data_IF_788681927558
#
_entry.id   IF_788681927558
#
_cell.length_a   1.000
_cell.length_b   1.000
_cell.length_c   1.000
_cell.angle_alpha   90.00
_cell.angle_beta   90.00
_cell.angle_gamma   90.00
#
_symmetry.space_group_name_H-M   'P 1'
#
loop_
_entity.id
_entity.type
_entity.pdbx_description
1 polymer ?
#
# COMPACT_ATOMS: atom_id res chain seq x y z
N UNK A 1 -73.96 9.06 -14.89
CA UNK A 1 -73.08 7.79 -14.87
C UNK A 1 -71.75 8.45 -14.42
N UNK A 2 -71.10 7.67 -13.66
CA UNK A 2 -69.39 7.59 -12.83
C UNK A 2 -68.54 7.07 -13.69
N UNK A 3 -67.85 8.29 -13.06
CA UNK A 3 -66.28 7.84 -14.33
C UNK A 3 -65.96 7.30 -13.74
N UNK A 4 -64.86 6.98 -14.38
CA UNK A 4 -63.16 5.86 -13.64
C UNK A 4 -62.55 6.51 -12.39
N UNK A 5 -62.32 6.12 -11.46
CA UNK A 5 -61.88 6.61 -10.56
C UNK A 5 -60.82 5.85 -10.31
N UNK A 6 -59.36 6.42 -10.76
CA UNK A 6 -58.24 5.41 -10.55
C UNK A 6 -57.40 5.73 -9.35
N UNK A 7 -57.82 6.34 -8.34
CA UNK A 7 -57.52 6.45 -7.09
C UNK A 7 -57.83 5.12 -6.37
N UNK A 8 -58.92 4.53 -7.21
CA UNK A 8 -59.60 3.26 -6.47
C UNK A 8 -58.91 2.20 -6.90
N UNK A 9 -57.97 2.09 -7.71
CA UNK A 9 -56.76 1.17 -7.35
C UNK A 9 -55.62 1.46 -7.40
N UNK A 10 -55.25 0.19 -6.47
CA UNK A 10 -54.07 0.53 -5.32
C UNK A 10 -52.60 0.49 -6.31
N UNK A 11 -52.33 0.18 -7.28
CA UNK A 11 -51.28 0.25 -8.39
C UNK A 11 -51.04 1.82 -8.47
N UNK A 12 -52.51 2.73 -8.72
CA UNK A 12 -52.28 3.63 -9.01
C UNK A 12 -51.80 4.62 -8.23
N UNK A 13 -51.92 4.51 -6.64
CA UNK A 13 -51.47 5.48 -5.93
C UNK A 13 -49.97 4.81 -5.74
N UNK A 14 -49.60 3.94 -6.07
CA UNK A 14 -47.98 3.29 -5.48
C UNK A 14 -47.42 4.43 -6.58
N UNK A 15 -47.57 4.44 -7.72
CA UNK A 15 -47.28 4.69 -9.40
C UNK A 15 -47.15 6.67 -8.91
N UNK A 16 -48.42 7.03 -8.46
CA UNK A 16 -48.82 8.67 -8.04
C UNK A 16 -47.34 9.10 -7.05
N UNK A 17 -47.17 8.17 -6.16
CA UNK A 17 -46.36 7.97 -4.90
C UNK A 17 -44.68 8.58 -5.67
N UNK A 18 -44.49 7.90 -6.67
CA UNK A 18 -43.10 7.68 -7.34
C UNK A 18 -43.11 8.68 -8.17
N UNK A 19 -44.25 9.04 -9.05
CA UNK A 19 -44.11 10.58 -9.72
C UNK A 19 -43.95 11.81 -9.03
N UNK A 20 -44.10 11.60 -8.32
CA UNK A 20 -44.19 12.90 -7.03
C UNK A 20 -43.10 12.85 -6.63
N UNK A 21 -42.47 11.89 -5.71
CA UNK A 21 -40.63 11.45 -5.93
C UNK A 21 -39.87 12.15 -7.04
N UNK A 22 -40.64 12.24 -8.03
CA UNK A 22 -39.35 12.35 -9.28
C UNK A 22 -39.45 14.30 -10.00
N UNK A 23 -40.46 14.51 -9.20
CA UNK A 23 -40.56 15.91 -9.31
C UNK A 23 -39.21 16.49 -8.52
N UNK A 24 -38.68 16.16 -7.97
CA UNK A 24 -37.27 16.67 -7.34
C UNK A 24 -36.01 15.93 -8.24
N UNK A 25 -35.28 16.88 -8.23
CA UNK A 25 -34.17 16.67 -9.13
C UNK A 25 -32.94 15.30 -8.62
N UNK A 26 -33.21 14.89 -7.42
CA UNK A 26 -32.53 13.96 -6.99
C UNK A 26 -33.03 12.94 -7.07
N UNK A 27 -34.18 12.65 -7.02
CA UNK A 27 -35.21 11.56 -7.52
C UNK A 27 -35.81 11.32 -9.16
N UNK A 28 -35.71 12.33 -9.81
CA UNK A 28 -35.64 12.41 -11.30
C UNK A 28 -35.86 10.99 -12.05
N UNK A 29 -34.91 10.02 -11.87
CA UNK A 29 -34.46 8.62 -12.48
C UNK A 29 -35.54 7.21 -11.59
N UNK A 30 -35.93 7.69 -10.58
CA UNK A 30 -36.48 6.55 -9.59
C UNK A 30 -37.47 6.46 -10.09
N UNK A 31 -37.86 4.81 -10.55
CA UNK A 31 -39.23 4.99 -11.59
C UNK A 31 -39.80 3.67 -10.93
N UNK A 32 -41.21 3.76 -10.99
CA UNK A 32 -41.74 2.17 -10.42
C UNK A 32 -42.78 2.01 -11.73
N UNK A 33 -42.96 0.73 -11.79
CA UNK A 33 -43.82 0.62 -13.11
C UNK A 33 -44.12 -1.19 -12.35
N UNK A 34 -45.38 -1.98 -13.07
CA UNK A 34 -46.13 -2.69 -12.87
C UNK A 34 -46.25 -3.91 -14.34
N UNK A 35 -45.03 -3.68 -14.70
CA UNK A 35 -44.73 -4.00 -16.01
C UNK A 35 -45.66 -5.65 -16.86
N UNK A 36 -46.62 -5.45 -17.17
CA UNK A 36 -47.62 -6.42 -17.28
C UNK A 36 -47.35 -7.11 -18.69
N UNK A 37 -47.64 -8.05 -18.80
CA UNK A 37 -47.76 -8.89 -20.34
C UNK A 37 -48.79 -7.99 -21.09
N UNK A 38 -50.04 -8.06 -20.25
CA UNK A 38 -51.69 -7.58 -20.96
C UNK A 38 -51.95 -7.13 -19.82
N UNK A 39 -51.56 -5.52 -20.13
CA UNK A 39 -51.98 -4.51 -18.85
C UNK A 39 -53.84 -4.01 -18.97
N UNK A 40 -54.08 -3.26 -18.54
CA UNK A 40 -55.33 -2.34 -18.83
C UNK A 40 -54.75 -1.11 -18.73
N UNK A 41 -53.80 -0.71 -18.28
CA UNK A 41 -53.19 0.54 -18.95
C UNK A 41 -52.19 0.44 -19.69
N UNK A 42 -51.93 1.37 -20.93
CA UNK A 42 -51.28 0.78 -22.21
C UNK A 42 -49.47 1.43 -21.41
N UNK A 43 -49.73 2.55 -20.13
CA UNK A 43 -48.12 2.80 -19.52
C UNK A 43 -47.44 1.09 -18.89
N UNK A 44 -48.12 0.84 -18.86
CA UNK A 44 -47.67 -0.16 -17.84
C UNK A 44 -47.28 -1.72 -18.25
N UNK A 45 -47.71 -1.53 -19.93
CA UNK A 45 -47.00 -2.36 -21.20
C UNK A 45 -45.55 -3.05 -21.00
N UNK A 46 -45.44 -4.41 -20.68
CA UNK A 46 -43.95 -4.66 -20.46
C UNK A 46 -43.04 -4.73 -21.91
N UNK A 47 -42.12 -3.93 -21.63
CA UNK A 47 -41.19 -4.54 -22.78
C UNK A 47 -40.23 -5.60 -22.69
N UNK A 48 -39.65 -5.61 -23.65
CA UNK A 48 -38.52 -7.25 -24.43
C UNK A 48 -37.88 -7.44 -22.48
N UNK A 49 -37.20 -6.65 -22.40
CA UNK A 49 -36.99 -6.86 -20.75
C UNK A 49 -37.44 -7.52 -20.15
N UNK A 50 -38.44 -6.72 -19.33
CA UNK A 50 -39.58 -6.84 -18.33
C UNK A 50 -40.46 -8.19 -18.76
N UNK A 51 -40.65 -8.36 -19.82
CA UNK A 51 -41.23 -9.44 -20.95
C UNK A 51 -40.17 -10.99 -20.04
N UNK A 52 -38.86 -10.76 -20.18
CA UNK A 52 -38.35 -12.01 -19.90
C UNK A 52 -38.18 -11.98 -18.17
N UNK A 53 -38.58 -11.08 -17.23
CA UNK A 53 -38.79 -10.92 -15.68
C UNK A 53 -39.69 -11.59 -15.17
N UNK A 54 -41.21 -11.36 -15.88
CA UNK A 54 -42.23 -12.34 -16.20
C UNK A 54 -41.87 -13.66 -16.18
N UNK A 55 -41.69 -13.70 -17.25
CA UNK A 55 -41.37 -15.42 -17.86
C UNK A 55 -40.27 -16.64 -16.79
N UNK A 56 -39.54 -15.50 -16.36
CA UNK A 56 -38.71 -16.20 -14.94
C UNK A 56 -39.59 -16.01 -14.11
N UNK A 57 -40.39 -15.61 -13.29
CA UNK A 57 -41.46 -15.89 -12.05
C UNK A 57 -42.03 -17.03 -12.76
N UNK A 58 -42.70 -17.17 -13.92
CA UNK A 58 -44.01 -17.91 -14.40
C UNK A 58 -42.75 -19.41 -14.56
N UNK A 59 -41.96 -19.54 -14.81
CA UNK A 59 -40.97 -20.54 -14.90
C UNK A 59 -40.40 -21.46 -13.80
N UNK A 60 -40.57 -20.53 -12.37
CA UNK A 60 -40.39 -20.64 -10.57
C UNK A 60 -40.70 -19.79 -9.99
N UNK A 61 -42.17 -20.77 -9.61
CA UNK A 61 -42.96 -19.73 -8.78
C UNK A 61 -42.08 -19.97 -7.00
N UNK A 62 -41.08 -20.54 -6.93
CA UNK A 62 -40.56 -20.08 -5.68
C UNK A 62 -39.45 -18.91 -5.69
N UNK A 63 -39.30 -18.58 -6.96
CA UNK A 63 -38.77 -17.07 -7.37
C UNK A 63 -39.59 -15.79 -7.16
N UNK A 64 -38.88 -15.48 -5.79
CA UNK A 64 -40.09 -13.73 -4.84
C UNK A 64 -39.02 -12.98 -5.64
N UNK A 65 -38.22 -12.48 -5.93
CA UNK A 65 -37.15 -11.42 -6.48
C UNK A 65 -36.21 -11.51 -7.51
N UNK A 66 -35.90 -10.66 -8.71
CA UNK A 66 -34.94 -10.58 -9.08
C UNK A 66 -34.61 -9.08 -9.21
N UNK A 67 -32.98 -9.11 -9.29
CA UNK A 67 -32.36 -7.80 -8.85
C UNK A 67 -31.20 -7.83 -9.89
N UNK A 68 -30.93 -6.89 -10.31
CA UNK A 68 -30.12 -6.67 -11.49
C UNK A 68 -29.39 -5.58 -12.02
N UNK A 69 -28.44 -5.01 -12.83
CA UNK A 69 -28.64 -3.82 -13.82
C UNK A 69 -28.95 -4.09 -14.80
N UNK A 70 -29.52 -2.91 -15.54
CA UNK A 70 -30.01 -2.49 -16.84
C UNK A 70 -29.43 -1.35 -17.38
N UNK A 71 -28.97 -1.61 -18.58
CA UNK A 71 -28.87 -0.38 -19.28
C UNK A 71 -29.77 -0.31 -20.39
N UNK A 72 -29.83 1.08 -20.08
CA UNK A 72 -31.01 1.74 -21.16
C UNK A 72 -30.74 3.46 -21.45
N UNK A 73 -30.75 3.94 -22.83
CA UNK A 73 -30.76 5.24 -23.02
C UNK A 73 -29.11 5.67 -22.61
N UNK A 74 -28.52 4.91 -22.60
CA UNK A 74 -26.83 5.06 -22.32
C UNK A 74 -26.86 5.73 -20.41
N UNK A 75 -27.83 4.80 -19.55
CA UNK A 75 -28.06 5.06 -18.31
C UNK A 75 -28.07 3.67 -17.96
N UNK A 76 -27.18 3.08 -16.95
CA UNK A 76 -26.94 2.34 -16.31
C UNK A 76 -27.87 2.72 -15.18
N UNK A 77 -29.10 1.63 -15.27
CA UNK A 77 -30.23 1.63 -14.00
C UNK A 77 -30.11 0.34 -13.20
N UNK A 78 -29.98 0.05 -11.88
CA UNK A 78 -30.32 -1.34 -11.26
C UNK A 78 -31.54 -0.72 -10.59
N UNK A 79 -31.77 -2.49 -10.71
CA UNK A 79 -33.65 -2.89 -11.04
C UNK A 79 -33.97 -4.09 -9.53
N UNK A 80 -35.33 -3.90 -9.19
CA UNK A 80 -35.54 -4.87 -8.21
C UNK A 80 -37.27 -5.39 -8.80
N UNK A 81 -36.61 -6.68 -8.88
CA UNK A 81 -38.42 -6.58 -9.33
C UNK A 81 -39.18 -7.87 -8.84
N UNK A 82 -40.20 -8.26 -8.84
CA UNK A 82 -41.06 -8.77 -7.79
C UNK A 82 -42.35 -9.35 -8.30
N UNK A 83 -42.75 -10.67 -8.66
CA UNK A 83 -44.02 -11.11 -8.84
C UNK A 83 -44.96 -10.61 -8.54
N UNK A 84 -46.21 -9.85 -9.56
CA UNK A 84 -47.40 -9.89 -9.37
C UNK A 84 -48.14 -10.71 -9.85
N UNK A 85 -48.79 -11.77 -8.27
CA UNK A 85 -49.75 -12.79 -8.84
C UNK A 85 -51.12 -12.58 -8.99
N UNK A 86 -52.31 -12.91 -9.08
CA UNK A 86 -53.59 -12.99 -9.32
C UNK A 86 -53.91 -14.16 -8.29
N UNK A 87 -53.81 -13.50 -6.69
CA UNK A 87 -53.82 -14.90 -5.61
C UNK A 87 -55.39 -14.47 -4.99
N UNK A 88 -56.02 -13.70 -5.35
CA UNK A 88 -57.64 -13.02 -4.71
C UNK A 88 -58.76 -13.74 -6.23
N UNK A 89 -60.07 -13.90 -6.21
CA UNK A 89 -60.50 -13.96 -7.42
C UNK A 89 -61.26 -12.85 -7.46
N UNK A 90 -61.62 -11.54 -6.51
CA UNK A 90 -61.44 -10.21 -6.75
C UNK A 90 -60.94 -9.57 -7.73
N UNK A 91 -60.17 -10.20 -7.85
CA UNK A 91 -59.09 -9.54 -9.50
C UNK A 91 -59.88 -9.30 -10.82
N UNK A 92 -60.95 -10.74 -10.32
CA UNK A 92 -61.40 -11.53 -11.66
C UNK A 92 -62.60 -10.39 -11.81
N UNK A 93 -62.74 -10.06 -10.73
CA UNK A 93 -64.52 -9.37 -11.16
C UNK A 93 -64.33 -8.50 -12.21
N UNK A 94 -63.05 -7.76 -12.20
CA UNK A 94 -62.31 -6.59 -13.85
C UNK A 94 -61.74 -7.25 -14.67
N UNK A 95 -60.80 -7.99 -14.48
CA UNK A 95 -60.50 -9.03 -15.21
C UNK A 95 -60.24 -10.18 -15.93
N UNK A 96 -61.20 -10.56 -15.94
CA UNK A 96 -61.73 -11.84 -16.03
C UNK A 96 -62.56 -11.77 -17.80
N UNK A 97 -63.69 -11.40 -18.06
CA UNK A 97 -63.89 -10.99 -19.38
C UNK A 97 -64.03 -9.28 -19.34
N UNK A 98 -64.06 -9.03 -20.71
CA UNK A 98 -64.87 -7.49 -20.77
C UNK A 98 -66.15 -7.36 -20.66
N UNK A 99 -67.27 -8.01 -20.54
CA UNK A 99 -68.60 -8.21 -20.39
C UNK A 99 -68.90 -8.00 -18.78
N UNK A 100 -67.86 -8.59 -17.88
CA UNK A 100 -67.81 -9.10 -16.91
C UNK A 100 -67.42 -7.87 -15.93
N UNK A 101 -66.26 -6.81 -16.67
CA UNK A 101 -66.05 -6.18 -15.87
C UNK A 101 -67.01 -4.34 -15.93
N UNK A 102 -66.62 -3.36 -15.01
CA UNK A 102 -67.42 -2.26 -14.41
C UNK A 102 -67.37 -1.21 -15.92
N UNK A 103 -68.45 -0.82 -16.29
CA UNK A 103 -68.68 0.04 -17.74
C UNK A 103 -67.60 1.31 -17.67
N UNK A 104 -67.57 1.66 -16.50
CA UNK A 104 -66.63 3.01 -16.52
C UNK A 104 -65.31 2.67 -16.68
N UNK A 105 -64.86 1.55 -16.15
CA UNK A 105 -63.68 0.90 -16.76
C UNK A 105 -63.41 0.82 -18.37
N UNK A 106 -64.21 0.20 -18.93
CA UNK A 106 -64.22 -0.28 -20.62
C UNK A 106 -64.22 1.36 -20.99
N UNK A 107 -65.20 2.20 -21.27
CA UNK A 107 -65.35 3.53 -21.30
C UNK A 107 -64.13 4.06 -21.17
N UNK A 108 -62.87 3.80 -20.49
CA UNK A 108 -61.74 4.84 -20.52
C UNK A 108 -60.48 3.67 -20.94
N UNK A 109 -60.47 2.54 -21.11
CA UNK A 109 -59.23 1.64 -21.08
C UNK A 109 -59.63 0.68 -22.30
N UNK A 110 -61.03 0.90 -22.88
CA UNK A 110 -61.77 -0.05 -23.97
C UNK A 110 -61.60 -1.43 -23.56
N UNK A 111 -61.86 -2.13 -24.52
CA UNK A 111 -61.72 -3.86 -24.00
C UNK A 111 -60.47 -4.85 -24.64
N UNK A 112 -59.61 -4.21 -25.04
CA UNK A 112 -58.44 -4.61 -25.81
C UNK A 112 -57.33 -5.48 -24.60
N UNK A 113 -57.17 -4.68 -23.82
CA UNK A 113 -55.84 -4.65 -22.26
C UNK A 113 -56.51 -5.44 -21.00
N UNK A 114 -55.65 -6.20 -20.58
CA UNK A 114 -55.64 -5.85 -18.83
C UNK A 114 -57.61 -7.48 -18.63
N UNK A 115 -58.09 -7.91 -19.67
CA UNK A 115 -59.04 -9.34 -19.25
C UNK A 115 -58.32 -10.38 -19.46
N UNK A 116 -59.11 -11.52 -19.49
CA UNK A 116 -57.96 -12.76 -19.63
C UNK A 116 -57.60 -13.37 -18.02
N UNK A 117 -57.37 -12.72 -17.45
CA UNK A 117 -56.38 -13.13 -16.04
C UNK A 117 -57.15 -14.48 -15.85
N UNK A 118 -56.19 -15.28 -14.99
CA UNK A 118 -56.56 -16.59 -14.70
C UNK A 118 -55.98 -16.69 -12.68
N UNK A 119 -56.47 -17.03 -12.03
CA UNK A 119 -56.33 -17.13 -10.22
C UNK A 119 -54.95 -17.76 -10.12
N UNK A 120 -53.96 -17.41 -9.88
CA UNK A 120 -52.60 -17.60 -9.03
C UNK A 120 -52.12 -17.45 -10.36
N UNK A 121 -51.89 -16.95 -11.67
CA UNK A 121 -51.13 -16.44 -12.79
C UNK A 121 -50.84 -15.24 -12.25
N UNK A 122 -49.28 -15.19 -13.00
CA UNK A 122 -48.26 -14.31 -12.45
C UNK A 122 -48.63 -13.31 -13.80
N UNK A 123 -49.40 -12.23 -13.65
CA UNK A 123 -49.45 -11.44 -14.58
C UNK A 123 -48.67 -10.21 -15.27
N UNK A 124 -47.61 -9.85 -13.80
CA UNK A 124 -46.48 -8.32 -14.61
C UNK A 124 -45.82 -9.12 -13.07
N UNK A 125 -44.40 -8.22 -13.51
CA UNK A 125 -43.18 -7.88 -12.60
C UNK A 125 -43.56 -6.66 -12.02
N UNK A 126 -43.78 -6.04 -10.65
CA UNK A 126 -43.63 -4.67 -10.00
C UNK A 126 -41.84 -4.49 -10.08
N UNK A 127 -41.72 -3.64 -10.62
CA UNK A 127 -40.31 -3.36 -10.42
C UNK A 127 -39.91 -1.65 -10.20
N UNK A 128 -38.89 -1.70 -9.32
CA UNK A 128 -38.32 -0.76 -9.11
C UNK A 128 -37.01 -0.22 -9.46
N UNK A 129 -36.68 0.75 -10.65
CA UNK A 129 -36.02 0.99 -11.39
C UNK A 129 -35.07 2.37 -10.12
N UNK A 130 -33.79 2.72 -10.15
CA UNK A 130 -33.09 3.71 -9.16
C UNK A 130 -31.59 3.41 -10.10
N UNK A 131 -31.11 4.55 -10.33
CA UNK A 131 -29.71 5.17 -10.62
C UNK A 131 -28.63 4.52 -10.10
N UNK A 132 -27.91 3.72 -10.91
CA UNK A 132 -27.00 2.63 -10.39
C UNK A 132 -25.54 3.44 -9.50
N UNK A 133 -25.18 4.48 -10.16
CA UNK A 133 -24.55 5.32 -9.51
C UNK A 133 -25.14 6.03 -8.48
N UNK A 134 -25.98 6.18 -7.58
CA UNK A 134 -26.42 6.34 -6.15
C UNK A 134 -26.12 5.14 -5.42
N UNK A 135 -26.37 3.96 -5.39
CA UNK A 135 -26.41 2.75 -5.18
C UNK A 135 -24.56 2.51 -5.25
N UNK A 136 -23.63 2.32 -6.07
CA UNK A 136 -22.15 1.84 -6.02
C UNK A 136 -21.23 3.51 -5.24
N UNK A 137 -21.83 4.52 -5.25
CA UNK A 137 -21.37 5.46 -4.56
C UNK A 137 -21.42 5.34 -2.94
N UNK A 138 -22.70 4.80 -2.39
CA UNK A 138 -22.53 4.50 -1.09
C UNK A 138 -21.81 3.68 -0.85
N UNK A 139 -21.67 2.44 -1.50
CA UNK A 139 -20.61 1.38 -1.57
C UNK A 139 -18.84 2.18 -1.63
N UNK A 140 -19.30 2.98 -2.49
CA UNK A 140 -17.07 3.43 -3.08
C UNK A 140 -16.83 4.58 -1.68
N UNK A 141 -18.08 4.93 -1.16
CA UNK A 141 -17.42 6.32 -0.13
C UNK A 141 -16.95 5.22 1.02
N UNK A 142 -17.84 4.30 2.10
CA UNK A 142 -16.97 3.74 2.54
C UNK A 142 -15.89 2.69 2.56
N UNK A 143 -15.85 2.66 1.18
CA UNK A 143 -14.70 1.82 0.87
C UNK A 143 -13.58 2.73 0.73
N UNK A 144 -13.46 3.97 -0.04
CA UNK A 144 -12.42 5.19 -0.10
C UNK A 144 -11.96 5.06 1.71
N UNK A 145 -12.75 5.33 2.50
CA UNK A 145 -12.74 5.60 3.76
C UNK A 145 -11.85 4.63 4.58
N UNK A 146 -12.35 3.18 4.35
CA UNK A 146 -11.40 2.16 4.69
C UNK A 146 -10.34 1.78 4.69
N UNK A 147 -10.30 1.85 2.98
CA UNK A 147 -8.84 2.40 2.20
C UNK A 147 -7.96 3.27 2.80
N UNK A 148 -8.23 4.36 3.06
CA UNK A 148 -7.84 5.74 3.48
C UNK A 148 -6.96 5.52 5.53
N UNK A 149 -7.83 4.63 5.44
CA UNK A 149 -7.20 4.54 7.34
C UNK A 149 -6.35 3.71 6.99
N UNK A 150 -6.46 2.04 6.39
CA UNK A 150 -5.25 1.10 6.22
C UNK A 150 -3.77 1.65 5.37
N UNK A 151 -4.51 2.72 4.32
CA UNK A 151 -3.57 3.20 3.93
C UNK A 151 -1.88 3.86 4.93
N UNK A 152 -3.42 4.71 6.13
CA UNK A 152 -2.29 5.51 7.02
C UNK A 152 -1.47 4.16 7.60
N UNK A 153 -2.80 3.02 8.38
CA UNK A 153 -2.39 2.60 9.61
C UNK A 153 -0.54 2.00 8.44
N UNK A 154 -0.58 1.82 7.84
CA UNK A 154 0.06 1.07 6.76
C UNK A 154 1.27 2.09 6.59
N UNK A 155 1.66 3.38 6.29
CA UNK A 155 2.25 4.18 6.17
C UNK A 155 2.98 5.18 7.28
N UNK A 156 2.20 5.17 8.35
CA UNK A 156 3.15 4.76 9.67
C UNK A 156 3.82 3.81 10.40
N UNK A 157 3.02 2.50 10.09
CA UNK A 157 3.90 1.26 10.43
C UNK A 157 5.58 1.34 9.47
N UNK A 158 5.68 1.27 8.19
CA UNK A 158 6.70 1.99 7.74
C UNK A 158 7.35 3.16 7.80
N UNK A 159 6.93 3.87 8.59
CA UNK A 159 7.31 4.91 8.86
C UNK A 159 8.62 4.69 10.58
N UNK A 160 8.17 4.38 11.21
CA UNK A 160 8.11 3.52 12.59
C UNK A 160 9.12 2.85 12.41
N UNK A 161 8.64 1.74 11.32
CA UNK A 161 10.12 0.73 11.29
C UNK A 161 11.30 1.11 10.38
N UNK A 162 11.04 1.58 9.63
CA UNK A 162 12.58 2.37 9.05
C UNK A 162 13.11 3.72 10.24
N UNK A 163 11.81 4.19 10.35
CA UNK A 163 12.61 4.68 11.82
C UNK A 163 13.61 4.21 13.15
N UNK A 164 12.93 3.18 13.45
CA UNK A 164 13.31 1.97 14.39
C UNK A 164 14.92 1.71 13.53
N UNK A 165 14.70 0.86 12.52
CA UNK A 165 16.09 0.59 12.22
C UNK A 165 16.84 1.43 11.58
N UNK A 166 16.95 2.19 11.41
CA UNK A 166 18.00 3.85 11.17
C UNK A 166 18.31 3.67 12.70
N UNK A 167 17.63 4.44 13.34
CA UNK A 167 18.57 4.38 15.09
C UNK A 167 19.18 2.95 15.39
N UNK A 168 18.62 1.68 15.27
CA UNK A 168 18.91 1.04 16.49
C UNK A 168 19.93 -0.24 15.83
N UNK A 169 20.05 0.39 14.26
CA UNK A 169 20.72 -0.59 13.53
C UNK A 169 21.86 -0.13 12.86
N UNK A 170 21.36 0.74 11.59
CA UNK A 170 22.19 1.40 10.56
C UNK A 170 22.80 2.86 11.76
N UNK A 171 22.50 3.51 12.20
CA UNK A 171 23.58 4.49 12.98
C UNK A 171 24.71 3.84 14.20
N UNK A 172 24.37 2.78 14.86
CA UNK A 172 25.06 2.25 15.49
C UNK A 172 26.69 1.02 14.85
N UNK A 173 26.08 0.72 13.66
CA UNK A 173 26.91 0.07 12.52
C UNK A 173 28.16 1.46 12.16
N UNK A 174 27.53 2.36 12.22
CA UNK A 174 28.55 3.32 11.03
C UNK A 174 29.76 3.46 11.83
N UNK A 175 30.11 3.65 13.02
CA UNK A 175 31.46 4.12 13.47
C UNK A 175 32.20 2.92 13.48
N UNK A 176 31.85 1.28 14.11
CA UNK A 176 32.34 0.10 13.61
C UNK A 176 33.00 0.17 12.41
N UNK A 177 31.85 0.72 11.02
CA UNK A 177 32.63 0.33 9.45
C UNK A 177 33.88 1.61 9.37
N UNK A 178 33.84 2.73 10.12
CA UNK A 178 34.23 3.50 10.25
C UNK A 178 35.87 3.41 10.95
N UNK A 179 36.04 3.10 11.86
CA UNK A 179 36.87 2.12 12.73
C UNK A 179 37.02 1.16 12.03
N UNK A 180 37.43 0.46 11.60
CA UNK A 180 37.35 -0.63 10.39
C UNK A 180 38.31 -0.25 9.09
N UNK A 181 37.59 0.91 8.73
CA UNK A 181 38.36 1.19 7.59
C UNK A 181 39.45 2.03 7.53
N UNK A 182 39.51 2.75 9.23
CA UNK A 182 40.74 3.09 9.63
C UNK A 182 41.35 2.38 9.98
N UNK A 183 41.60 1.06 10.44
CA UNK A 183 42.58 0.15 10.42
C UNK A 183 42.84 -0.54 9.26
N UNK A 184 42.52 -0.80 8.11
CA UNK A 184 42.56 -0.55 7.29
C UNK A 184 43.06 -0.56 5.51
N UNK A 185 43.05 1.18 5.79
CA UNK A 185 43.70 2.30 5.39
C UNK A 185 45.33 2.19 5.71
N UNK A 186 46.32 1.43 5.05
CA UNK A 186 47.83 1.73 5.56
C UNK A 186 48.15 3.19 4.87
N UNK A 187 48.72 3.48 6.15
CA UNK A 187 49.89 5.02 5.46
C UNK A 187 49.01 6.17 4.79
N UNK A 188 49.02 6.93 6.10
CA UNK A 188 49.32 8.05 5.83
C UNK A 188 49.97 8.92 7.20
N UNK A 189 50.99 9.27 6.93
CA UNK A 189 51.68 10.38 7.63
C UNK A 189 50.91 10.95 9.00
N UNK A 190 50.88 10.81 9.96
CA UNK A 190 50.01 11.06 10.94
C UNK A 190 49.86 12.63 10.60
N UNK A 191 48.95 13.37 10.58
CA UNK A 191 48.36 14.19 10.64
C UNK A 191 47.71 14.65 12.17
N UNK A 192 48.15 15.68 12.77
CA UNK A 192 47.47 15.57 14.18
C UNK A 192 46.05 15.75 14.22
N UNK A 193 45.26 15.91 12.94
CA UNK A 193 43.82 15.83 12.44
C UNK A 193 43.56 13.94 12.64
N UNK A 194 43.94 13.37 12.55
CA UNK A 194 43.91 11.72 11.65
C UNK A 194 43.41 11.27 13.27
N UNK A 195 44.91 11.45 14.20
CA UNK A 195 44.47 10.95 15.49
C UNK A 195 43.50 11.31 15.93
N UNK A 196 43.18 12.70 16.54
CA UNK A 196 41.81 13.49 16.87
C UNK A 196 40.29 12.51 16.02
N UNK A 197 40.52 12.83 15.20
CA UNK A 197 39.28 11.75 14.64
C UNK A 197 38.98 10.22 14.98
N UNK A 198 40.39 9.17 14.75
CA UNK A 198 40.09 8.32 15.16
C UNK A 198 39.51 8.23 16.81
N UNK A 199 40.18 8.63 17.54
CA UNK A 199 39.63 8.84 19.25
C UNK A 199 38.29 9.74 18.96
N UNK A 200 37.86 10.33 18.47
CA UNK A 200 36.49 11.01 17.94
C UNK A 200 35.75 9.57 17.76
N UNK A 201 35.92 8.70 16.79
CA UNK A 201 35.39 7.51 16.52
C UNK A 201 35.63 6.37 17.70
N UNK A 202 36.28 6.36 18.08
CA UNK A 202 36.33 5.17 19.06
C UNK A 202 35.49 5.99 20.20
N UNK A 203 35.27 6.98 20.78
CA UNK A 203 34.21 7.11 21.74
C UNK A 203 33.24 7.03 21.35
N UNK A 204 32.96 7.30 20.03
CA UNK A 204 31.61 7.07 19.57
C UNK A 204 31.20 5.67 19.58
N UNK A 205 32.41 4.58 19.80
CA UNK A 205 31.79 3.19 19.25
C UNK A 205 31.84 2.89 21.03
N UNK A 206 32.34 3.57 22.11
CA UNK A 206 32.25 3.52 23.39
C UNK A 206 31.07 3.96 23.94
N UNK A 207 30.29 4.42 23.10
CA UNK A 207 28.75 4.68 23.91
C UNK A 207 27.21 4.17 22.97
N UNK A 208 27.99 3.19 21.97
CA UNK A 208 27.63 1.77 21.65
C UNK A 208 27.88 0.99 21.96
N UNK A 209 28.94 0.32 22.66
CA UNK A 209 29.19 -0.40 23.44
C UNK A 209 28.64 -0.96 24.83
N UNK A 210 27.63 0.29 25.16
CA UNK A 210 27.44 0.63 26.79
C UNK A 210 26.09 0.01 26.39
N UNK A 211 25.61 -0.32 25.24
CA UNK A 211 24.15 -0.97 25.06
C UNK A 211 24.34 -2.20 25.36
N UNK A 212 22.78 -2.69 25.76
CA UNK A 212 23.08 -3.84 26.24
C UNK A 212 22.48 -5.02 25.41
N UNK A 213 22.29 -4.50 24.28
CA UNK A 213 21.25 -5.54 23.05
C UNK A 213 23.08 -6.29 22.46
N UNK A 214 22.71 -7.07 21.06
CA UNK A 214 24.05 -7.81 20.72
C UNK A 214 24.72 -6.93 20.05
N UNK A 215 24.34 -5.44 19.29
CA UNK A 215 25.09 -4.58 18.35
C UNK A 215 26.20 -3.74 19.77
N UNK A 216 25.73 -3.89 20.54
CA UNK A 216 26.67 -3.26 21.97
C UNK A 216 27.85 -4.67 22.51
N UNK A 217 27.52 -5.92 22.22
CA UNK A 217 28.11 -6.65 22.75
C UNK A 217 28.93 -7.00 21.41
N UNK A 218 29.04 -7.12 20.19
CA UNK A 218 30.01 -6.63 19.03
C UNK A 218 30.67 -6.18 19.02
N UNK A 219 30.40 -4.09 19.59
CA UNK A 219 30.79 -3.18 19.66
C UNK A 219 32.11 -3.70 20.52
N UNK A 220 31.65 -3.82 21.91
CA UNK A 220 32.71 -4.65 23.13
C UNK A 220 33.81 -5.38 22.24
N UNK A 221 33.43 -6.55 21.29
CA UNK A 221 34.03 -7.21 21.33
C UNK A 221 35.51 -6.69 20.24
N UNK A 222 34.45 -5.77 19.02
CA UNK A 222 35.29 -5.17 18.15
C UNK A 222 36.08 -4.07 19.00
N UNK A 223 36.15 -3.48 19.94
CA UNK A 223 36.55 -2.49 20.24
C UNK A 223 38.34 -3.17 20.93
N UNK A 224 38.00 -4.72 21.53
CA UNK A 224 39.22 -5.18 22.32
C UNK A 224 40.17 -6.04 20.87
N UNK A 225 38.94 -6.30 19.78
CA UNK A 225 40.11 -6.27 19.25
C UNK A 225 41.23 -5.50 18.63
N UNK A 226 40.43 -4.28 17.95
CA UNK A 226 41.08 -2.78 17.51
C UNK A 226 42.18 -2.43 18.94
N UNK A 227 41.97 -2.49 19.77
CA UNK A 227 42.80 -1.93 20.85
C UNK A 227 44.23 -3.27 21.12
N UNK A 228 44.22 -4.05 21.00
CA UNK A 228 44.75 -5.19 20.56
C UNK A 228 45.78 -5.24 19.55
N UNK A 229 45.28 -4.75 18.08
CA UNK A 229 45.87 -4.78 16.80
C UNK A 229 46.69 -3.08 16.47
N UNK A 230 46.05 -1.96 17.16
CA UNK A 230 46.97 -1.07 17.78
C UNK A 230 48.15 -1.20 18.57
N UNK A 231 47.95 -2.01 19.71
CA UNK A 231 49.02 -2.49 20.76
C UNK A 231 50.06 -2.86 20.14
N UNK A 232 50.10 -3.78 19.13
CA UNK A 232 50.67 -4.96 18.25
C UNK A 232 51.71 -3.81 17.04
N UNK A 233 50.55 -2.52 16.54
CA UNK A 233 51.24 -1.81 15.63
C UNK A 233 52.42 -1.11 16.16
N UNK A 234 52.11 -0.49 17.33
CA UNK A 234 52.87 0.47 18.07
C UNK A 234 54.01 -0.31 18.45
N UNK A 235 53.81 -1.41 19.32
CA UNK A 235 54.91 -2.30 19.35
C UNK A 235 56.18 -2.74 18.84
N UNK A 236 55.62 -2.93 17.09
CA UNK A 236 55.96 -3.57 15.97
C UNK A 236 56.60 -2.01 15.39
N UNK A 237 56.30 -1.01 15.38
CA UNK A 237 57.02 0.65 15.36
C UNK A 237 58.19 1.26 16.19
N UNK A 238 57.97 0.65 17.30
CA UNK A 238 58.63 0.59 18.45
C UNK A 238 60.30 -0.12 18.38
N UNK A 239 60.01 -1.49 17.94
CA UNK A 239 61.08 -2.52 17.61
C UNK A 239 61.82 -2.35 16.21
N UNK A 240 60.82 -1.38 15.01
CA UNK A 240 61.63 -0.54 14.06
C UNK A 240 62.18 0.25 14.21
N UNK A 241 61.52 1.09 14.78
CA UNK A 241 62.96 2.01 15.11
C UNK A 241 64.03 1.97 16.44
N UNK A 242 63.17 0.64 17.16
CA UNK A 242 64.77 0.37 17.96
C UNK A 242 66.33 -0.31 17.10
N UNK A 243 65.50 -1.02 15.72
CA UNK A 243 66.28 -2.30 15.23
C UNK A 243 67.21 -0.73 13.97
N UNK A 244 66.24 0.36 13.82
CA UNK A 244 66.52 1.45 12.89
C UNK A 244 67.91 2.47 13.46
N UNK A 245 67.57 1.91 14.94
CA UNK A 245 68.36 3.11 15.59
C UNK A 245 69.88 2.17 16.01
N UNK A 246 69.94 0.87 16.67
CA UNK A 246 71.00 0.08 16.44
C UNK A 246 71.80 -0.35 15.08
N UNK A 247 70.89 -0.26 13.87
CA UNK A 247 71.74 -0.23 12.71
C UNK A 247 72.30 1.17 12.09
N UNK A 248 71.91 2.25 12.59
CA UNK A 248 72.68 3.83 12.38
C UNK A 248 73.74 3.83 13.69
N UNK A 249 73.70 3.01 14.80
CA UNK A 249 74.75 2.60 15.51
C UNK A 249 76.19 2.20 15.16
N UNK A 250 75.86 0.90 14.56
CA UNK A 250 76.63 -0.09 13.66
C UNK A 250 77.36 0.47 12.63
N UNK A 251 76.55 1.66 11.81
CA UNK A 251 77.02 2.16 10.44
C UNK A 251 77.95 3.41 11.36
N UNK A 252 77.54 4.00 12.26
CA UNK A 252 78.78 4.66 12.47
C UNK A 252 79.49 4.93 13.61
N UNK A 253 79.62 3.36 14.25
CA UNK A 253 80.74 2.75 14.75
C UNK A 253 81.69 1.58 13.69
N UNK A 254 81.10 1.63 12.25
CA UNK A 254 82.21 1.07 10.73
C UNK A 254 82.58 2.35 10.78
N UNK A 255 82.16 3.27 10.74
CA UNK A 255 82.79 4.76 9.96
C UNK A 255 83.93 5.05 10.95
N UNK A 256 83.84 5.20 12.02
CA UNK A 256 84.64 6.02 13.25
C UNK A 256 85.88 5.23 13.30
N UNK A 257 85.53 3.68 13.36
CA UNK A 257 86.71 2.46 13.25
C UNK A 257 87.41 2.61 11.48
N UNK A 258 87.22 3.06 10.54
CA UNK A 258 87.32 2.93 9.04
C UNK A 258 88.33 4.55 9.24
N UNK A 259 87.98 5.57 9.56
CA UNK A 259 88.57 6.90 10.10
C UNK A 259 89.88 6.67 11.18
N UNK A 260 89.79 5.73 12.10
CA UNK A 260 90.81 5.41 13.09
C UNK A 260 91.97 4.73 12.54
N UNK A 261 91.70 3.67 11.21
CA UNK A 261 92.17 3.03 11.37
C UNK A 261 93.03 3.58 9.48
N UNK A 262 92.87 4.52 9.40
CA UNK A 262 93.32 5.80 8.10
C UNK A 262 94.06 6.15 8.85
N UNK A 263 93.84 7.09 10.26
CA UNK A 263 94.65 7.76 10.57
C UNK A 263 96.35 6.96 11.20
N UNK A 264 95.86 5.65 11.76
CA UNK A 264 97.21 4.79 12.35
C UNK A 264 97.92 4.54 10.89
N UNK A 265 96.87 4.10 9.49
CA UNK A 265 97.89 4.12 8.40
C UNK A 265 99.09 5.41 8.37
N UNK A 266 98.49 6.64 8.17
CA UNK A 266 99.07 7.62 8.10
C UNK A 266 100.22 7.86 8.98
N UNK A 267 100.34 7.56 10.00
CA UNK A 267 101.11 7.89 11.25
C UNK A 267 102.10 7.39 10.80
N UNK A 268 101.96 5.45 10.63
CA UNK A 268 102.74 4.45 10.08
C UNK A 268 103.68 5.05 8.86
N UNK A 269 103.12 5.82 7.91
CA UNK A 269 103.71 6.56 6.39
C UNK A 269 105.11 7.14 6.93
N UNK A 270 104.49 8.40 7.93
CA UNK A 270 104.72 9.40 8.25
C UNK A 270 106.58 8.87 8.92
N UNK A 271 106.07 8.26 10.04
CA UNK A 271 107.18 7.27 10.71
C UNK A 271 108.17 6.51 9.78
N UNK A 272 107.54 5.74 8.77
CA UNK A 272 107.93 5.18 7.86
C UNK A 272 109.69 6.15 6.92
N UNK A 273 108.97 7.14 6.80
CA UNK A 273 109.65 8.53 6.02
C UNK A 273 110.55 8.94 7.12
N UNK A 274 110.43 9.26 8.00
CA UNK A 274 111.64 9.44 9.15
C UNK A 274 112.45 8.58 9.58
N UNK A 275 112.29 6.82 9.33
CA UNK A 275 113.32 5.99 9.37
C UNK A 275 114.22 5.81 7.74
N UNK A 276 113.62 6.22 6.85
CA UNK A 276 114.07 6.29 5.74
C UNK A 276 115.40 7.34 5.28
N UNK A 277 115.16 8.23 6.14
CA UNK A 277 115.85 9.75 5.86
C UNK A 277 117.27 9.40 6.99
N UNK A 278 117.17 8.15 7.87
CA UNK A 278 118.32 7.84 9.13
C UNK A 278 118.98 7.32 8.69
N UNK A 279 119.26 6.71 7.39
CA UNK A 279 120.51 5.73 7.38
C UNK A 279 121.22 6.75 6.12
N UNK A 280 122.26 7.37 6.35
CA UNK A 280 123.51 7.31 5.95
C UNK A 280 124.57 6.90 6.45
#
# INVERSE_FOLDING_TARGET
>A
MAEFVPETVPSYVVRQVFEQFREKPEFQKYLYKDATLNPTNPRDQANDFETQLVNQFREDEQLQELHGFQTQEQETLFYVARPLAVTESGCLVCHSTPEAAPENLIRKYGTEGGFGWQLNEIIAAQIIYVPARNVLQAARQNTRLAVSIFMGIFALALFILNGLLKRTVLEPLKPMAKVAQHLSEEDSPALPQSAQKREDEFNKLNNIARQGDELGQLARIFQRMAKVVYSREQGLRQQLQDVLDEVKHQDQESQDTYAYIQKVLQRSRELRHYFSQGKK
#
